data_IF_898993606760
#
_entry.id   IF_898993606760
#
_cell.length_a   1.000
_cell.length_b   1.000
_cell.length_c   1.000
_cell.angle_alpha   90.00
_cell.angle_beta   90.00
_cell.angle_gamma   90.00
#
_symmetry.space_group_name_H-M   'P 1'
#
loop_
_entity.id
_entity.type
_entity.pdbx_description
1 polymer ?
#
# COMPACT_ATOMS: atom_id res chain seq x y z
N UNK A 1 -28.45 -4.32 -0.71
CA UNK A 1 -27.55 -4.28 -1.75
C UNK A 1 -25.88 -4.09 -1.30
N UNK A 2 -25.40 -5.06 -1.83
CA UNK A 2 -24.00 -5.68 -1.79
C UNK A 2 -22.78 -4.36 -1.96
N UNK A 3 -22.08 -4.09 -1.03
CA UNK A 3 -21.34 -3.05 -1.36
C UNK A 3 -19.58 -4.17 -1.34
N UNK A 4 -19.03 -2.85 -1.64
CA UNK A 4 -17.51 -3.91 -1.74
C UNK A 4 -16.17 -2.78 -1.37
N UNK A 5 -15.67 -2.94 -0.29
CA UNK A 5 -14.34 -1.73 0.06
C UNK A 5 -13.38 -1.82 -0.85
N UNK A 6 -12.94 -0.84 -2.08
CA UNK A 6 -12.26 -0.71 -3.02
C UNK A 6 -11.08 -0.03 -2.58
N UNK A 7 -9.93 -0.54 -2.73
CA UNK A 7 -8.71 0.18 -3.26
C UNK A 7 -8.03 0.15 -4.88
N UNK A 8 -7.01 1.11 -4.92
CA UNK A 8 -5.94 0.76 -6.01
C UNK A 8 -4.98 0.32 -5.30
N UNK A 9 -3.85 -0.75 -5.86
CA UNK A 9 -3.02 -0.86 -5.34
C UNK A 9 -1.68 -1.23 -6.42
N UNK A 10 -0.25 -1.31 -5.41
CA UNK A 10 0.65 -2.32 -6.61
C UNK A 10 1.02 -2.90 -5.76
N UNK A 11 1.12 -4.32 -5.95
CA UNK A 11 1.20 -5.45 -5.08
C UNK A 11 3.07 -5.50 -5.45
N UNK A 12 3.13 -5.90 -4.79
CA UNK A 12 4.96 -6.58 -4.67
C UNK A 12 4.98 -8.44 -4.82
N UNK A 13 6.33 -8.45 -5.35
CA UNK A 13 6.10 -9.63 -5.15
C UNK A 13 6.56 -10.47 -3.88
N UNK A 14 6.42 -12.05 -3.76
CA UNK A 14 6.07 -13.11 -2.71
C UNK A 14 7.19 -12.88 -2.05
N UNK A 15 8.64 -12.82 -2.69
CA UNK A 15 10.10 -12.88 -2.04
C UNK A 15 10.31 -11.31 -1.29
N UNK A 16 9.67 -10.32 -2.07
CA UNK A 16 9.99 -9.50 -1.28
C UNK A 16 9.01 -8.70 -0.10
N UNK A 17 7.86 -9.48 -0.04
CA UNK A 17 7.11 -9.10 1.17
C UNK A 17 7.65 -10.40 2.42
N UNK A 18 8.02 -11.14 1.85
CA UNK A 18 8.49 -12.34 3.17
C UNK A 18 10.21 -11.39 3.54
N UNK A 19 10.77 -10.68 2.88
CA UNK A 19 11.83 -9.79 3.04
C UNK A 19 11.65 -8.80 4.02
N UNK A 20 10.75 -7.85 3.57
CA UNK A 20 9.99 -7.19 4.58
C UNK A 20 9.52 -7.73 5.88
N UNK A 21 8.89 -8.77 5.71
CA UNK A 21 8.11 -9.12 6.67
C UNK A 21 9.39 -9.72 7.35
N UNK A 22 10.65 -10.63 7.54
CA UNK A 22 11.55 -10.76 8.23
C UNK A 22 12.32 -9.91 8.83
N UNK A 23 12.98 -8.77 7.98
CA UNK A 23 13.62 -7.70 8.27
C UNK A 23 12.88 -6.78 9.20
N UNK A 24 11.50 -6.23 9.16
CA UNK A 24 11.01 -5.22 9.98
C UNK A 24 9.68 -5.76 10.67
N UNK A 25 8.54 -6.79 10.14
CA UNK A 25 7.96 -6.96 10.66
C UNK A 25 7.74 -8.25 12.18
N UNK A 26 8.91 -8.97 11.89
CA UNK A 26 9.11 -9.86 13.39
C UNK A 26 9.47 -9.00 14.15
N UNK A 27 10.50 -7.92 14.45
CA UNK A 27 10.78 -6.99 15.47
C UNK A 27 9.70 -6.29 15.82
N UNK A 28 8.21 -6.76 15.15
CA UNK A 28 7.56 -5.87 16.08
C UNK A 28 7.09 -6.12 16.87
N UNK A 29 6.13 -5.10 18.09
CA UNK A 29 5.74 -6.09 19.70
C UNK A 29 4.20 -5.91 19.21
N UNK A 30 3.74 -7.10 19.04
CA UNK A 30 2.28 -7.82 18.53
C UNK A 30 1.38 -6.80 19.84
N UNK A 31 1.84 -7.10 21.14
CA UNK A 31 0.63 -6.21 21.96
C UNK A 31 1.03 -4.85 21.85
N UNK A 32 1.32 -4.18 21.19
CA UNK A 32 0.85 -3.05 21.37
C UNK A 32 1.17 -2.08 20.01
N UNK A 33 1.09 -2.86 18.75
CA UNK A 33 0.86 -2.72 17.49
C UNK A 33 0.35 -4.15 16.73
N UNK A 34 -0.73 -3.14 15.88
CA UNK A 34 -1.38 -4.27 14.72
C UNK A 34 -0.78 -4.18 13.45
N UNK A 35 0.33 -5.34 13.79
CA UNK A 35 1.11 -5.64 12.50
C UNK A 35 0.41 -5.71 10.78
N UNK A 36 0.74 -5.51 9.30
CA UNK A 36 0.15 -5.99 8.60
C UNK A 36 0.46 -7.04 8.16
N UNK A 37 -0.39 -8.03 7.51
CA UNK A 37 0.02 -9.43 7.82
C UNK A 37 0.76 -9.91 6.42
N UNK A 38 1.85 -10.71 6.09
CA UNK A 38 2.98 -10.55 5.24
C UNK A 38 2.37 -10.80 3.64
N UNK A 39 0.98 -11.28 3.90
CA UNK A 39 0.30 -11.38 2.50
C UNK A 39 -0.51 -10.23 1.85
N UNK A 40 -0.52 -9.04 3.10
CA UNK A 40 -1.20 -8.11 2.83
C UNK A 40 -0.08 -6.89 2.45
N UNK A 41 1.55 -6.95 2.41
CA UNK A 41 1.97 -6.08 2.33
C UNK A 41 1.88 -5.08 0.87
N UNK A 42 1.27 -4.09 0.65
CA UNK A 42 1.43 -3.64 -0.84
C UNK A 42 1.85 -2.17 -0.63
N UNK A 43 1.56 -1.85 -1.63
CA UNK A 43 1.06 -0.43 -2.04
C UNK A 43 0.45 0.30 -2.04
N UNK A 44 -0.32 1.06 -1.59
CA UNK A 44 -1.65 1.42 -1.96
C UNK A 44 -1.56 2.54 -2.75
N UNK A 45 -2.17 2.85 -3.98
CA UNK A 45 -2.06 3.78 -4.53
C UNK A 45 -3.25 4.63 -4.53
N UNK A 46 -4.77 4.38 -4.21
CA UNK A 46 -5.69 5.38 -4.12
C UNK A 46 -6.73 4.42 -3.57
N UNK A 47 -7.23 4.53 -2.12
CA UNK A 47 -8.37 4.29 -1.49
C UNK A 47 -9.79 4.86 -2.20
N UNK A 48 -10.43 4.20 -2.55
CA UNK A 48 -12.03 4.39 -3.24
C UNK A 48 -13.01 4.17 -2.22
N UNK A 49 -13.16 3.23 -1.18
CA UNK A 49 -14.08 3.05 -0.07
C UNK A 49 -14.97 2.09 -0.75
N UNK A 50 -16.15 2.05 -0.21
CA UNK A 50 -17.26 1.82 -0.60
C UNK A 50 -18.27 1.76 -1.81
N UNK A 51 -18.05 0.91 -2.58
CA UNK A 51 -19.12 1.12 -4.04
C UNK A 51 -20.02 -0.35 -4.10
N UNK A 52 -21.03 -0.05 -4.58
CA UNK A 52 -21.76 -1.36 -5.19
C UNK A 52 -21.16 -2.23 -6.07
N UNK A 53 -21.70 -3.36 -5.67
CA UNK A 53 -20.21 -4.68 -6.23
C UNK A 53 -20.36 -4.49 -8.05
N UNK A 54 -21.56 -4.27 -8.49
CA UNK A 54 -21.67 -3.88 -10.30
C UNK A 54 -21.14 -2.63 -10.65
N UNK A 55 -20.31 -1.53 -9.80
CA UNK A 55 -19.74 -0.96 -10.16
C UNK A 55 -18.04 -1.29 -10.47
N UNK A 56 -17.80 -2.09 -10.01
CA UNK A 56 -15.71 -2.75 -10.65
C UNK A 56 -15.71 -3.02 -11.77
N UNK A 57 -16.57 -3.60 -12.90
CA UNK A 57 -17.03 -3.32 -13.87
C UNK A 57 -16.94 -2.04 -14.53
N UNK A 58 -17.63 -0.49 -14.27
CA UNK A 58 -17.04 0.12 -14.34
C UNK A 58 -16.18 1.15 -13.92
N UNK A 59 -15.95 1.12 -12.86
CA UNK A 59 -14.31 1.38 -12.33
C UNK A 59 -13.33 0.71 -13.37
N UNK A 60 -13.22 -0.56 -13.41
CA UNK A 60 -12.14 -0.91 -14.77
C UNK A 60 -11.87 0.14 -16.02
N UNK A 61 -13.48 0.01 -16.18
CA UNK A 61 -13.69 0.86 -17.43
C UNK A 61 -13.00 2.41 -17.85
N UNK A 62 -13.14 3.18 -16.53
CA UNK A 62 -13.13 4.50 -15.99
C UNK A 62 -11.24 4.64 -15.77
N UNK A 63 -10.44 3.67 -15.41
CA UNK A 63 -8.69 3.51 -15.28
C UNK A 63 -8.36 2.69 -16.48
N UNK A 64 -8.97 2.16 -17.72
CA UNK A 64 -8.81 1.47 -18.35
C UNK A 64 -7.14 2.45 -18.78
N UNK A 65 -7.32 3.95 -19.02
CA UNK A 65 -6.28 3.96 -19.79
C UNK A 65 -4.94 4.84 -18.67
N UNK A 66 -4.94 4.05 -18.03
CA UNK A 66 -3.68 3.98 -16.98
C UNK A 66 -2.52 2.88 -17.62
N UNK A 67 -3.44 2.03 -18.38
CA UNK A 67 -2.67 0.93 -19.03
C UNK A 67 -1.34 1.32 -20.31
N UNK A 68 -1.79 2.78 -20.71
CA UNK A 68 -0.97 3.85 -21.54
C UNK A 68 0.43 4.32 -20.95
N UNK A 69 0.46 3.76 -19.21
CA UNK A 69 1.54 4.05 -18.81
C UNK A 69 2.82 3.03 -18.99
N UNK A 70 4.27 3.59 -18.62
CA UNK A 70 5.02 2.25 -19.36
C UNK A 70 5.29 1.73 -17.86
N UNK A 71 5.85 0.95 -17.43
CA UNK A 71 6.03 -0.11 -16.41
C UNK A 71 7.90 0.42 -16.01
N UNK A 72 8.09 0.41 -14.80
CA UNK A 72 8.80 0.60 -14.04
C UNK A 72 9.25 -0.03 -12.86
N UNK A 73 10.61 -0.18 -12.97
CA UNK A 73 11.12 -0.48 -11.17
C UNK A 73 11.17 1.11 -10.19
N UNK A 74 10.86 0.19 -9.28
CA UNK A 74 10.48 1.60 -8.26
C UNK A 74 11.18 0.38 -6.55
N UNK A 75 11.92 1.49 -6.01
CA UNK A 75 12.38 0.76 -4.62
C UNK A 75 11.68 0.60 -3.79
N UNK A 76 11.96 0.26 -2.62
CA UNK A 76 11.52 0.56 -0.87
C UNK A 76 12.77 0.92 -0.28
N UNK A 77 12.73 1.82 0.06
CA UNK A 77 13.93 2.35 1.88
C UNK A 77 13.65 3.15 2.51
N UNK A 78 14.15 3.37 3.48
CA UNK A 78 12.89 4.26 4.64
C UNK A 78 12.55 4.13 5.32
N UNK A 79 13.07 4.16 6.34
CA UNK A 79 11.49 3.57 7.49
C UNK A 79 10.90 4.98 7.66
N UNK A 80 9.17 5.22 8.00
CA UNK A 80 8.66 6.37 8.46
C UNK A 80 7.69 6.39 9.55
N UNK A 81 7.01 7.35 9.83
CA UNK A 81 6.02 7.35 10.48
C UNK A 81 4.59 8.35 9.96
N UNK A 82 3.57 8.56 10.08
CA UNK A 82 2.84 9.13 10.50
C UNK A 82 2.04 9.12 11.68
N UNK A 83 2.53 10.27 12.47
CA UNK A 83 2.67 10.96 13.91
C UNK A 83 2.83 9.47 14.58
N UNK A 84 2.38 9.51 15.86
CA UNK A 84 2.08 8.05 16.35
C UNK A 84 1.47 6.86 15.98
N UNK A 85 0.41 6.74 14.67
CA UNK A 85 -0.91 5.70 13.93
C UNK A 85 -0.29 4.73 13.21
N UNK A 86 0.73 5.17 12.25
CA UNK A 86 0.91 4.41 11.49
C UNK A 86 3.13 4.21 10.72
N UNK A 87 3.58 3.30 10.94
CA UNK A 87 4.92 2.65 10.91
C UNK A 87 4.74 1.96 9.16
N UNK A 88 5.59 2.92 8.70
CA UNK A 88 5.77 2.59 7.31
C UNK A 88 7.66 2.58 6.22
N UNK A 89 7.28 1.45 5.34
CA UNK A 89 8.51 1.53 4.73
C UNK A 89 8.26 2.33 3.22
N UNK A 90 9.37 3.78 3.12
CA UNK A 90 9.13 4.44 2.15
C UNK A 90 9.09 3.66 0.45
N UNK A 91 8.80 4.43 -0.58
CA UNK A 91 9.49 4.39 -1.78
C UNK A 91 10.11 5.42 -2.24
N UNK A 92 11.39 4.71 -2.87
CA UNK A 92 12.24 5.59 -2.81
C UNK A 92 12.56 5.88 -4.67
N UNK A 93 13.41 5.00 -5.29
CA UNK A 93 13.47 5.09 -6.88
C UNK A 93 12.23 5.16 -7.35
N UNK A 94 11.82 6.03 -8.44
CA UNK A 94 10.41 6.21 -9.06
C UNK A 94 9.20 6.69 -8.25
N UNK A 95 9.39 7.05 -6.99
CA UNK A 95 8.25 7.36 -6.14
C UNK A 95 7.59 8.25 -7.31
N UNK A 96 8.23 9.21 -7.71
CA UNK A 96 7.48 10.14 -8.88
C UNK A 96 6.62 9.65 -9.55
N UNK A 97 6.63 8.35 -10.48
CA UNK A 97 6.16 8.07 -11.19
C UNK A 97 5.12 6.77 -10.36
N UNK A 98 4.74 6.38 -9.59
CA UNK A 98 3.81 6.21 -8.61
C UNK A 98 3.12 6.92 -8.20
N UNK A 99 3.89 8.38 -8.19
CA UNK A 99 2.76 9.56 -7.81
C UNK A 99 1.94 10.02 -8.94
N UNK A 100 2.59 10.10 -10.15
CA UNK A 100 1.98 10.51 -11.39
C UNK A 100 0.43 9.28 -11.31
N UNK A 101 0.86 7.88 -10.98
CA UNK A 101 -0.27 7.17 -11.17
C UNK A 101 -1.48 7.42 -10.23
N UNK A 102 -1.58 8.13 -9.11
CA UNK A 102 -2.24 8.79 -8.74
C UNK A 102 -2.76 9.90 -8.63
N UNK A 103 -2.16 10.86 -9.09
CA UNK A 103 -2.77 11.54 -9.47
C UNK A 103 -3.89 11.33 -11.31
N UNK A 104 -3.45 10.24 -12.19
CA UNK A 104 -3.88 9.96 -13.10
C UNK A 104 -4.92 9.52 -12.52
N UNK A 105 -4.82 8.61 -11.74
CA UNK A 105 -6.23 7.55 -11.24
C UNK A 105 -7.41 8.78 -10.16
N UNK A 106 -6.86 9.70 -9.86
CA UNK A 106 -7.53 10.85 -9.19
C UNK A 106 -8.14 11.27 -10.18
N UNK A 107 -7.68 11.89 -10.89
CA UNK A 107 -8.44 12.30 -11.94
C UNK A 107 -9.13 11.80 -13.04
N UNK A 108 -9.51 10.53 -13.02
CA UNK A 108 -10.47 9.64 -13.56
C UNK A 108 -11.63 9.63 -12.96
N UNK A 109 -11.21 9.62 -11.50
CA UNK A 109 -12.30 9.12 -10.92
C UNK A 109 -12.78 10.20 -10.45
N UNK A 110 -12.66 11.22 -10.48
CA UNK A 110 -12.49 12.77 -9.72
C UNK A 110 -12.98 12.69 -8.03
N UNK A 111 -11.99 12.29 -7.43
CA UNK A 111 -10.95 12.22 -6.37
C UNK A 111 -9.89 13.21 -5.64
N UNK A 112 -9.69 13.37 -5.00
CA UNK A 112 -8.95 14.55 -4.12
C UNK A 112 -8.12 13.53 -3.19
N UNK A 113 -6.56 13.31 -3.18
CA UNK A 113 -5.79 12.51 -2.65
C UNK A 113 -4.51 13.40 -2.46
N UNK A 114 -4.66 14.45 -1.82
CA UNK A 114 -3.35 15.63 -1.76
C UNK A 114 -2.38 15.50 -0.95
N UNK A 115 -2.22 14.75 0.09
CA UNK A 115 -1.50 14.12 0.84
C UNK A 115 -0.71 12.63 0.38
N UNK A 116 -0.97 12.31 -0.59
CA UNK A 116 -0.43 10.65 -1.28
C UNK A 116 0.96 11.06 -0.89
N UNK A 117 1.74 9.78 -0.60
CA UNK A 117 2.89 9.58 -0.24
C UNK A 117 3.19 7.78 -0.39
N UNK A 118 3.68 7.79 -1.11
CA UNK A 118 3.81 6.09 -1.48
C UNK A 118 4.52 5.20 -0.66
N UNK A 119 3.90 4.08 0.03
CA UNK A 119 4.43 3.46 1.25
C UNK A 119 3.93 2.05 1.41
N UNK A 120 5.13 1.42 1.42
CA UNK A 120 4.11 0.08 2.67
C UNK A 120 4.16 -0.07 3.76
N UNK A 121 2.64 -0.05 4.62
CA UNK A 121 2.31 0.24 5.58
C UNK A 121 3.23 -0.99 6.71
N UNK A 122 3.92 -1.21 7.73
CA UNK A 122 4.26 -2.70 8.38
C UNK A 122 3.36 -2.53 9.51
N UNK A 123 2.72 -1.54 10.17
CA UNK A 123 1.81 -1.40 11.78
C UNK A 123 0.81 -0.82 11.80
N UNK A 124 0.21 -0.51 12.50
CA UNK A 124 -1.02 0.72 12.99
C UNK A 124 -0.86 0.47 14.56
N UNK A 125 -0.68 1.44 15.43
CA UNK A 125 -0.43 1.61 16.74
C UNK A 125 -1.34 1.58 17.26
N UNK A 126 -1.51 0.00 18.33
CA UNK A 126 -2.76 0.45 18.87
C UNK A 126 -2.89 0.85 20.21
N UNK A 127 -1.87 0.87 21.12
CA UNK A 127 -1.82 1.78 22.45
C UNK A 127 -0.09 1.84 23.08
N UNK A 128 0.84 1.93 22.02
CA UNK A 128 1.94 2.40 22.45
C UNK A 128 2.38 3.43 22.63
N UNK A 129 2.74 4.04 23.54
CA UNK A 129 2.72 5.76 23.81
C UNK A 129 3.69 7.01 23.09
N UNK A 130 3.59 7.29 21.97
CA UNK A 130 4.17 8.19 21.26
C UNK A 130 5.97 8.38 21.36
N UNK A 131 6.27 8.52 22.68
CA UNK A 131 7.80 8.38 22.54
C UNK A 131 8.41 7.40 22.51
N UNK A 132 7.75 5.99 22.83
CA UNK A 132 7.97 4.99 22.34
C UNK A 132 8.06 4.47 20.91
N UNK A 133 6.95 5.31 20.20
CA UNK A 133 6.41 4.61 18.87
C UNK A 133 7.54 5.89 18.33
N UNK A 134 8.11 6.87 18.49
CA UNK A 134 9.24 7.13 17.44
C UNK A 134 10.32 6.65 18.25
N UNK A 135 10.98 6.17 19.04
CA UNK A 135 11.91 5.34 19.18
C UNK A 135 12.13 4.77 18.29
N UNK A 136 10.82 3.19 18.43
CA UNK A 136 10.89 2.32 17.47
C UNK A 136 11.13 2.52 16.29
N UNK A 137 10.50 3.46 15.36
CA UNK A 137 11.01 4.24 14.02
C UNK A 137 12.24 4.21 13.65
N UNK A 138 12.57 4.99 15.14
CA UNK A 138 14.18 5.28 15.05
C UNK A 138 15.41 4.66 14.92
N UNK A 139 14.99 3.35 15.62
CA UNK A 139 15.67 2.32 15.83
C UNK A 139 15.64 1.40 14.17
N UNK A 140 14.18 1.36 13.95
CA UNK A 140 14.51 0.77 12.27
C UNK A 140 14.85 1.30 11.01
N UNK A 141 14.89 2.30 11.42
CA UNK A 141 16.06 3.66 10.26
C UNK A 141 17.54 2.92 10.43
N UNK A 142 17.80 2.56 11.25
CA UNK A 142 19.71 2.06 11.50
C UNK A 142 19.51 0.48 10.69
N UNK A 143 18.22 0.42 10.18
CA UNK A 143 18.54 -0.95 9.31
C UNK A 143 18.45 -0.38 7.80
N UNK A 144 19.77 -0.81 7.33
CA UNK A 144 19.52 -0.83 6.02
C UNK A 144 18.65 -1.96 5.48
N UNK A 145 18.06 -1.26 4.57
CA UNK A 145 17.25 -2.10 3.42
C UNK A 145 17.14 -0.69 2.28
N UNK A 146 17.06 -1.88 1.15
CA UNK A 146 16.95 -1.03 -0.27
C UNK A 146 16.74 -2.58 -1.14
N UNK A 147 15.14 -2.46 -1.54
CA UNK A 147 14.76 -3.28 -2.56
C UNK A 147 14.40 -2.82 -3.82
N UNK A 148 14.33 -3.72 -4.95
CA UNK A 148 13.52 -2.81 -5.91
C UNK A 148 12.58 -4.20 -6.18
N UNK A 149 11.56 -3.31 -6.86
CA UNK A 149 10.66 -4.30 -7.52
C UNK A 149 9.95 -3.80 -8.76
N UNK A 150 9.25 -4.45 -9.45
CA UNK A 150 8.71 -3.99 -10.66
C UNK A 150 7.31 -3.48 -10.92
N UNK A 151 6.96 -2.76 -11.17
CA UNK A 151 5.82 -1.52 -11.17
C UNK A 151 4.88 -2.55 -12.49
N UNK A 152 4.32 -2.94 -13.06
CA UNK A 152 3.85 -3.61 -14.27
C UNK A 152 2.52 -3.74 -14.24
N UNK A 153 1.40 -3.39 -13.23
CA UNK A 153 0.31 -3.28 -13.14
C UNK A 153 -0.11 -2.23 -12.08
N UNK A 154 -1.62 -1.75 -12.02
CA UNK A 154 -2.49 -1.26 -11.09
C UNK A 154 -3.38 -2.11 -10.60
N UNK A 155 -3.62 -2.79 -9.48
CA UNK A 155 -4.75 -3.53 -9.26
C UNK A 155 -5.78 -3.17 -8.83
N UNK A 156 -7.20 -3.62 -9.05
CA UNK A 156 -8.55 -3.22 -8.41
C UNK A 156 -8.70 -3.90 -7.21
N UNK A 157 -8.35 -3.68 -6.14
CA UNK A 157 -8.56 -4.87 -4.87
C UNK A 157 -9.95 -4.50 -4.07
N UNK A 158 -10.15 -5.60 -3.47
CA UNK A 158 -11.53 -5.27 -2.16
C UNK A 158 -10.73 -5.99 -1.17
N UNK A 159 -11.12 -5.23 0.27
CA UNK A 159 -10.34 -5.65 1.66
C UNK A 159 -11.79 -6.25 1.96
N UNK A 160 -12.04 -7.97 2.59
CA UNK A 160 -12.37 -8.38 3.06
C UNK A 160 -12.50 -7.86 4.64
N UNK A 161 -13.24 -7.22 5.26
CA UNK A 161 -12.54 -7.37 7.12
C UNK A 161 -13.15 -8.29 7.68
N UNK A 162 -12.66 -8.93 8.46
CA UNK A 162 -12.72 -10.29 9.05
C UNK A 162 -12.33 -9.94 11.08
N UNK A 163 -12.34 -10.78 11.56
CA UNK A 163 -12.56 -10.12 12.57
C UNK A 163 -10.32 -10.13 12.95
N UNK A 164 -10.05 -11.30 12.08
CA UNK A 164 -8.21 -11.53 12.48
C UNK A 164 -7.95 -10.41 11.30
N UNK A 165 -8.34 -9.58 10.97
CA UNK A 165 -7.97 -8.25 10.15
C UNK A 165 -7.88 -8.84 8.51
N UNK A 166 -7.76 -7.70 8.15
CA UNK A 166 -8.27 -7.94 6.63
C UNK A 166 -7.56 -8.91 5.67
N UNK A 167 -8.70 -9.46 4.31
CA UNK A 167 -8.48 -10.13 3.21
C UNK A 167 -8.61 -9.65 2.41
N UNK A 168 -7.07 -9.19 1.16
CA UNK A 168 -7.28 -8.77 0.28
C UNK A 168 -7.30 -9.40 -1.11
N UNK A 169 -8.41 -9.41 -1.92
CA UNK A 169 -8.73 -10.05 -2.94
C UNK A 169 -8.52 -9.00 -4.16
N UNK A 170 -7.28 -9.58 -4.65
CA UNK A 170 -7.69 -8.78 -6.56
C UNK A 170 -9.21 -9.24 -7.69
N UNK A 171 -9.47 -8.20 -7.39
CA UNK A 171 -10.44 -7.53 -8.79
C UNK A 171 -10.60 -7.91 -9.66
N UNK A 172 -9.35 -6.80 -10.34
CA UNK A 172 -9.24 -6.67 -11.83
C UNK A 172 -7.67 -6.25 -11.58
N UNK A 173 -6.56 -6.18 -13.09
CA UNK A 173 -5.28 -6.00 -13.16
C UNK A 173 -5.70 -4.93 -14.21
N UNK A 174 -4.83 -3.88 -14.64
CA UNK A 174 -4.54 -2.41 -15.03
C UNK A 174 -3.09 -3.16 -15.39
N UNK A 175 -2.83 -3.57 -16.65
CA UNK A 175 -1.35 -3.99 -17.17
C UNK A 175 -1.14 -2.78 -17.55
N UNK A 176 0.30 -2.39 -17.21
CA UNK A 176 1.21 -1.18 -17.96
C UNK A 176 1.97 -2.00 -19.12
N UNK A 177 2.31 -1.10 -19.78
CA UNK A 177 2.52 -0.83 -21.68
C UNK A 177 3.94 -1.72 -20.99
#
# INVERSE_FOLDING_TARGET
MNQKRIFLAINLPKELKEKIYSTFSEKLPEKELKKVEKENLHVTLLFIGYVPENYVKELKEKLQSLSSAERFEASLKGIGRFGNRVLWLGVDKNAERIIELNERACGLLGIKDERFNPHVTLARNKRMPYAKFAELADKLKEIKFEESFPVESVDIMESILLRAGPVYKKLAELKLT
#
